data_IF_662985462137
#
_entry.id   IF_662985462137
#
_cell.length_a   1.000
_cell.length_b   1.000
_cell.length_c   1.000
_cell.angle_alpha   90.00
_cell.angle_beta   90.00
_cell.angle_gamma   90.00
#
_symmetry.space_group_name_H-M   'P 1'
#
loop_
_entity.id
_entity.type
_entity.pdbx_description
1 polymer ?
#
# COMPACT_ATOMS: atom_id res chain seq x y z
N UNK A 1 0.06 35.52 -12.15
CA UNK A 1 0.39 33.65 -12.64
C UNK A 1 -0.20 33.12 -11.19
N UNK A 2 -0.86 31.59 -11.79
CA UNK A 2 -0.78 30.76 -11.29
C UNK A 2 0.16 29.86 -10.80
N UNK A 3 1.08 29.75 -9.56
CA UNK A 3 1.61 28.31 -9.18
C UNK A 3 1.77 27.24 -9.37
N UNK A 4 1.53 26.33 -10.02
CA UNK A 4 1.49 25.08 -10.06
C UNK A 4 2.33 24.54 -8.61
N UNK A 5 2.09 24.14 -7.74
CA UNK A 5 3.00 23.44 -6.64
C UNK A 5 2.29 22.20 -6.93
N UNK A 6 3.14 21.03 -7.02
CA UNK A 6 3.32 19.28 -7.06
C UNK A 6 3.41 19.15 -5.55
N UNK A 7 2.90 18.08 -4.98
CA UNK A 7 2.90 17.49 -3.87
C UNK A 7 3.16 15.85 -4.48
N UNK A 8 3.68 15.12 -3.47
CA UNK A 8 3.83 13.63 -3.74
C UNK A 8 2.77 12.68 -2.34
N UNK A 9 2.11 11.54 -3.24
CA UNK A 9 1.52 11.28 -2.02
C UNK A 9 1.50 9.57 -2.11
N UNK A 10 2.65 9.06 -1.20
CA UNK A 10 3.05 7.85 -0.62
C UNK A 10 2.11 6.99 -0.82
N UNK A 11 0.94 5.91 -1.04
CA UNK A 11 -0.04 5.21 -0.59
C UNK A 11 0.89 3.53 -0.27
N UNK A 12 0.43 2.90 0.69
CA UNK A 12 1.24 1.81 1.00
C UNK A 12 -0.45 1.10 1.84
N UNK A 13 -0.56 0.04 1.93
CA UNK A 13 -1.68 -0.51 2.78
C UNK A 13 -2.58 -0.71 3.57
N UNK A 14 -1.42 -0.56 4.37
CA UNK A 14 -1.79 -0.30 6.24
C UNK A 14 -1.73 -1.29 6.81
N UNK A 15 -1.80 -0.92 7.97
CA UNK A 15 -1.88 -1.73 9.23
C UNK A 15 -2.73 -1.78 10.43
N UNK A 16 -2.84 -2.46 11.52
CA UNK A 16 -3.11 -2.24 12.60
C UNK A 16 -2.65 -1.42 13.19
N UNK A 17 -3.51 -0.34 14.06
CA UNK A 17 -2.74 0.65 15.33
C UNK A 17 -1.97 -0.16 16.42
N UNK A 18 -1.65 -1.42 16.76
CA UNK A 18 -1.27 -2.19 17.78
C UNK A 18 -1.57 -3.18 17.39
N UNK A 19 -0.77 -4.63 17.86
CA UNK A 19 -0.84 -5.17 17.20
C UNK A 19 -1.51 -6.53 18.86
N UNK A 20 -2.73 -5.90 18.70
CA UNK A 20 -4.05 -6.58 19.68
C UNK A 20 -5.27 -6.71 19.18
N UNK A 21 -5.82 -7.76 19.52
CA UNK A 21 -7.20 -8.46 18.93
C UNK A 21 -8.03 -7.28 18.49
N UNK A 22 -8.34 -6.16 19.29
CA UNK A 22 -9.09 -4.59 19.04
C UNK A 22 -8.83 -4.20 17.83
N UNK A 23 -7.80 -4.05 17.61
CA UNK A 23 -6.81 -3.05 16.82
C UNK A 23 -6.82 -3.53 15.13
N UNK A 24 -6.39 -5.07 15.32
CA UNK A 24 -6.51 -6.04 14.15
C UNK A 24 -7.77 -6.11 13.83
N UNK A 25 -8.96 -6.33 14.98
CA UNK A 25 -10.09 -6.49 14.29
C UNK A 25 -10.71 -5.26 13.21
N UNK A 26 -10.32 -3.93 13.57
CA UNK A 26 -10.92 -2.56 12.90
C UNK A 26 -10.28 -2.87 11.54
N UNK A 27 -8.70 -2.88 11.45
CA UNK A 27 -7.66 -3.05 10.84
C UNK A 27 -8.71 -4.43 9.62
N UNK A 28 -9.02 -5.04 9.81
CA UNK A 28 -9.13 -6.67 9.02
C UNK A 28 -10.74 -6.41 8.47
N UNK A 29 -11.69 -5.56 9.42
CA UNK A 29 -12.79 -5.26 8.85
C UNK A 29 -12.66 -4.01 7.63
N UNK A 30 -12.02 -2.96 8.16
CA UNK A 30 -11.98 -2.28 6.95
C UNK A 30 -11.47 -2.62 5.67
N UNK A 31 -10.24 -3.88 5.79
CA UNK A 31 -9.31 -4.23 4.72
C UNK A 31 -10.80 -5.11 3.82
N UNK A 32 -10.88 -6.30 4.70
CA UNK A 32 -12.30 -6.90 3.92
C UNK A 32 -13.67 -6.76 3.70
N UNK A 33 -13.37 -5.69 3.96
CA UNK A 33 -14.77 -4.89 3.45
C UNK A 33 -14.60 -4.23 2.13
N UNK A 34 -13.61 -3.80 1.30
CA UNK A 34 -12.84 -3.54 0.27
C UNK A 34 -13.81 -4.88 -0.89
N UNK A 35 -14.54 -4.35 -1.59
CA UNK A 35 -14.46 -5.19 -2.90
C UNK A 35 -13.59 -5.30 -3.89
N UNK A 36 -12.64 -4.67 -4.05
CA UNK A 36 -11.12 -4.80 -4.94
C UNK A 36 -10.60 -6.33 -4.24
N UNK A 37 -11.14 -6.42 -2.64
CA UNK A 37 -10.00 -7.24 -2.01
C UNK A 37 -11.45 -8.73 -2.06
N UNK A 38 -11.66 -8.40 -1.38
CA UNK A 38 -13.12 -10.01 -1.40
C UNK A 38 -14.52 -9.41 -1.99
N UNK A 39 -14.29 -9.57 -3.73
CA UNK A 39 -15.57 -9.92 -4.60
C UNK A 39 -16.70 -10.77 -4.23
N UNK A 40 -17.26 -10.64 -3.24
CA UNK A 40 -18.33 -11.48 -2.96
C UNK A 40 -19.63 -10.84 -2.77
N UNK A 41 -20.62 -11.32 -3.20
CA UNK A 41 -22.35 -10.27 -2.26
C UNK A 41 -22.12 -9.60 -1.17
N UNK A 42 -22.39 -8.63 -0.68
CA UNK A 42 -22.38 -7.63 0.41
C UNK A 42 -22.74 -8.97 1.71
N UNK A 43 -24.29 -9.39 0.87
CA UNK A 43 -25.44 -10.00 1.67
C UNK A 43 -25.07 -11.08 2.28
N UNK A 44 -24.25 -12.19 1.39
CA UNK A 44 -23.34 -12.94 1.91
C UNK A 44 -22.29 -12.67 3.03
N UNK A 45 -21.31 -11.76 2.97
CA UNK A 45 -20.19 -11.10 3.08
C UNK A 45 -20.15 -10.94 4.40
N UNK A 46 -21.13 -10.16 4.53
CA UNK A 46 -21.37 -9.07 5.74
C UNK A 46 -21.46 -9.66 6.88
N UNK A 47 -22.82 -10.56 6.97
CA UNK A 47 -22.98 -11.38 8.00
C UNK A 47 -21.73 -12.50 8.64
N UNK A 48 -21.32 -13.12 7.49
CA UNK A 48 -19.72 -13.93 7.74
C UNK A 48 -18.52 -13.37 8.41
N UNK A 49 -18.40 -12.10 7.47
CA UNK A 49 -17.23 -11.33 7.97
C UNK A 49 -17.31 -10.68 9.57
N UNK A 50 -18.68 -10.39 10.01
CA UNK A 50 -18.86 -9.43 11.49
C UNK A 50 -18.86 -10.96 12.47
N UNK A 51 -19.42 -11.77 12.40
CA UNK A 51 -19.79 -12.66 13.09
C UNK A 51 -19.10 -13.90 13.46
N UNK A 52 -18.49 -14.53 11.96
CA UNK A 52 -17.16 -15.38 11.91
C UNK A 52 -16.15 -15.18 11.97
N UNK A 53 -15.69 -14.69 11.04
CA UNK A 53 -14.27 -14.12 10.67
C UNK A 53 -13.74 -13.05 11.21
N UNK A 54 -14.23 -11.89 11.85
CA UNK A 54 -13.56 -11.21 12.73
C UNK A 54 -13.22 -11.81 14.10
N UNK A 55 -14.19 -12.33 14.57
CA UNK A 55 -13.83 -12.94 15.41
C UNK A 55 -13.28 -14.20 15.79
N UNK A 56 -13.28 -14.72 15.13
CA UNK A 56 -12.30 -16.01 15.03
C UNK A 56 -10.57 -15.44 14.63
N UNK A 57 -10.49 -15.28 13.66
CA UNK A 57 -9.17 -14.32 12.85
C UNK A 57 -8.73 -13.68 13.79
N UNK A 58 -8.69 -12.37 14.28
CA UNK A 58 -8.28 -11.04 14.76
C UNK A 58 -7.22 -11.79 15.72
N UNK A 59 -7.85 -12.52 16.96
CA UNK A 59 -6.87 -12.75 17.88
C UNK A 59 -5.22 -13.71 17.42
N UNK A 60 -5.74 -14.59 16.45
CA UNK A 60 -4.57 -15.35 15.58
C UNK A 60 -3.74 -13.86 14.94
N UNK A 61 -4.17 -13.55 13.50
CA UNK A 61 -3.35 -12.50 13.02
C UNK A 61 -2.67 -11.39 14.25
N UNK A 62 -3.56 -10.96 15.38
CA UNK A 62 -3.04 -9.79 16.52
C UNK A 62 -1.39 -10.91 16.62
N UNK A 63 -1.54 -12.15 17.48
CA UNK A 63 0.03 -12.72 17.83
C UNK A 63 0.71 -12.97 16.54
N UNK A 64 0.61 -13.06 15.05
CA UNK A 64 1.51 -12.79 14.00
C UNK A 64 2.04 -11.33 14.19
N UNK A 65 1.03 -10.52 14.00
CA UNK A 65 1.82 -9.03 14.15
C UNK A 65 2.98 -8.99 15.88
N UNK A 66 2.10 -9.59 16.58
CA UNK A 66 3.11 -9.39 17.89
C UNK A 66 4.50 -9.85 17.64
N UNK A 67 4.33 -11.13 16.92
CA UNK A 67 6.00 -11.52 16.74
C UNK A 67 6.49 -10.53 15.79
N UNK A 68 5.80 -9.83 14.97
CA UNK A 68 6.75 -8.97 13.89
C UNK A 68 7.04 -7.53 14.42
N UNK A 69 6.42 -7.40 15.58
CA UNK A 69 6.19 -5.81 15.31
C UNK A 69 7.27 -5.35 16.27
N UNK A 70 7.65 -3.82 16.06
CA UNK A 70 9.15 -3.14 15.91
C UNK A 70 8.88 -2.16 17.69
N UNK A 71 9.75 -1.99 17.71
CA UNK A 71 9.92 -0.99 18.91
C UNK A 71 9.25 0.11 18.81
N UNK A 72 9.13 0.58 16.94
CA UNK A 72 8.38 1.86 16.42
C UNK A 72 7.19 1.72 16.21
N UNK A 73 6.53 0.31 16.00
CA UNK A 73 5.32 0.23 15.27
C UNK A 73 5.67 -1.01 14.40
N UNK A 74 4.63 -0.68 13.89
CA UNK A 74 4.08 -1.88 12.29
C UNK A 74 5.18 -1.61 11.41
N UNK A 75 5.91 -2.96 10.76
CA UNK A 75 7.08 -2.65 10.47
C UNK A 75 6.65 -1.86 9.19
N UNK A 76 5.43 -2.69 8.71
CA UNK A 76 4.79 -1.54 7.07
C UNK A 76 4.82 -0.13 7.36
N UNK A 77 4.49 0.33 8.67
CA UNK A 77 4.18 1.91 8.92
C UNK A 77 5.65 2.10 9.17
N UNK A 78 6.36 1.71 9.87
CA UNK A 78 7.98 2.46 10.07
C UNK A 78 8.45 2.41 8.61
N UNK A 79 9.15 1.26 7.81
CA UNK A 79 9.41 1.53 6.50
C UNK A 79 8.94 2.41 5.64
N UNK A 80 7.79 2.32 5.49
CA UNK A 80 6.43 3.79 4.70
C UNK A 80 7.12 4.92 4.80
N UNK A 81 7.47 5.21 6.75
CA UNK A 81 7.86 6.03 6.85
C UNK A 81 9.33 6.78 6.65
N UNK A 82 10.18 5.97 6.92
CA UNK A 82 11.30 6.30 6.35
C UNK A 82 11.65 6.23 4.87
N UNK A 83 10.65 5.77 3.78
CA UNK A 83 10.69 6.07 2.77
C UNK A 83 10.02 7.23 2.81
N UNK A 84 9.58 7.74 3.38
CA UNK A 84 8.99 9.24 2.91
C UNK A 84 9.75 10.26 3.74
N UNK A 85 10.03 9.81 4.60
CA UNK A 85 11.47 10.83 4.94
C UNK A 85 12.50 10.49 4.20
N UNK A 86 12.90 10.04 3.71
CA UNK A 86 14.14 9.69 2.86
C UNK A 86 13.73 10.66 1.56
N UNK A 87 12.58 10.35 1.14
CA UNK A 87 12.50 11.02 -0.64
C UNK A 87 11.73 12.50 -0.17
N UNK A 88 11.28 12.86 1.09
CA UNK A 88 11.38 13.95 0.77
C UNK A 88 12.58 15.04 1.48
N UNK A 89 13.73 14.39 2.04
CA UNK A 89 14.79 14.95 1.84
C UNK A 89 15.48 15.39 0.66
N UNK A 90 14.91 14.37 -0.42
CA UNK A 90 15.58 14.55 -1.96
C UNK A 90 15.07 15.26 -1.84
N UNK A 91 13.69 15.78 -1.76
CA UNK A 91 12.46 16.97 -2.74
C UNK A 91 12.26 17.59 -1.88
N UNK A 92 13.17 18.84 -1.42
CA UNK A 92 12.50 19.77 -0.45
C UNK A 92 11.44 20.99 -0.83
N UNK A 93 11.17 20.61 -1.84
CA UNK A 93 10.29 21.69 -2.52
C UNK A 93 9.35 21.02 -2.93
N UNK A 94 9.16 20.05 -3.00
CA UNK A 94 7.52 19.00 -2.55
C UNK A 94 6.99 18.50 -1.56
N UNK A 95 6.05 19.00 -1.26
CA UNK A 95 5.41 18.23 -0.18
C UNK A 95 5.43 16.86 -0.35
N UNK A 96 5.54 15.57 0.66
CA UNK A 96 5.52 14.33 0.37
C UNK A 96 5.28 13.76 1.39
N UNK A 97 4.07 13.07 1.63
CA UNK A 97 2.87 12.67 2.54
C UNK A 97 2.83 11.31 2.16
N UNK A 98 2.12 10.55 3.53
CA UNK A 98 2.48 9.10 3.44
C UNK A 98 0.87 8.83 3.74
N UNK A 99 0.10 8.26 2.88
CA UNK A 99 -1.12 7.76 3.37
C UNK A 99 -1.56 6.36 3.32
N UNK A 100 -2.46 5.38 3.83
CA UNK A 100 -2.72 3.84 4.06
C UNK A 100 -4.16 3.90 3.69
N UNK A 101 -4.14 3.17 2.52
CA UNK A 101 -5.23 2.03 1.95
C UNK A 101 -6.14 1.82 3.17
N UNK A 102 -5.53 1.48 4.43
CA UNK A 102 -6.69 0.60 5.26
C UNK A 102 -5.72 1.24 6.47
N UNK A 103 -6.31 1.64 7.78
CA UNK A 103 -6.00 2.19 9.08
C UNK A 103 -5.36 3.83 9.07
N UNK A 104 -3.77 3.49 9.64
CA UNK A 104 -3.30 5.13 9.69
C UNK A 104 -2.13 5.28 9.56
N UNK A 105 -1.47 6.49 8.64
CA UNK A 105 -2.58 7.68 8.69
C UNK A 105 -3.05 7.31 7.14
N UNK A 106 -4.37 7.73 7.41
CA UNK A 106 -5.44 7.47 6.30
C UNK A 106 -5.05 8.60 5.00
N UNK A 107 -5.73 7.68 3.44
CA UNK A 107 -5.75 8.29 2.76
C UNK A 107 -6.31 9.57 2.44
N UNK A 108 -7.54 9.62 3.39
CA UNK A 108 -8.32 11.23 3.37
C UNK A 108 -7.16 11.97 3.78
N UNK A 109 -6.49 12.04 5.23
CA UNK A 109 -6.05 12.79 5.99
C UNK A 109 -4.66 13.26 5.24
N UNK A 110 -4.10 12.47 4.16
CA UNK A 110 -3.07 12.40 3.54
C UNK A 110 -3.03 13.44 2.27
N UNK A 111 -4.43 13.19 1.85
CA UNK A 111 -4.89 14.41 0.61
C UNK A 111 -5.68 15.85 0.66
N UNK A 112 -6.18 15.60 2.07
CA UNK A 112 -6.40 16.88 2.89
C UNK A 112 -5.38 17.84 3.32
N UNK A 113 -4.61 17.09 3.49
CA UNK A 113 -2.81 17.81 3.90
C UNK A 113 -2.16 18.50 2.72
N UNK A 114 -2.22 17.66 1.89
CA UNK A 114 -1.77 18.20 0.30
C UNK A 114 -2.74 19.42 0.07
N UNK A 115 -3.72 19.33 -0.19
CA UNK A 115 -4.65 20.18 -0.45
C UNK A 115 -4.67 21.65 0.19
N UNK A 116 -4.61 21.45 1.60
CA UNK A 116 -4.57 22.55 2.71
C UNK A 116 -3.36 23.40 2.48
N UNK A 117 -2.14 22.30 2.20
CA UNK A 117 -0.76 23.21 2.14
C UNK A 117 -0.59 23.64 0.39
N UNK A 118 -2.06 23.89 -0.32
CA UNK A 118 -2.10 24.72 -1.59
C UNK A 118 -1.60 23.88 -2.55
N UNK A 119 -1.24 22.70 -2.66
CA UNK A 119 -0.99 21.90 -3.80
C UNK A 119 -1.78 21.51 -4.93
N UNK A 120 -1.33 21.69 -6.04
CA UNK A 120 -2.68 21.79 -7.38
C UNK A 120 -2.22 20.79 -8.14
N UNK A 121 -1.18 19.78 -7.87
CA UNK A 121 -0.66 18.81 -9.21
C UNK A 121 -0.39 17.63 -7.77
N UNK A 122 -0.93 16.51 -7.49
CA UNK A 122 -0.67 15.55 -6.61
C UNK A 122 0.14 14.15 -7.54
N UNK A 123 1.02 13.69 -7.39
CA UNK A 123 1.53 12.47 -7.72
C UNK A 123 1.58 11.25 -7.17
N UNK A 124 0.95 10.17 -7.40
CA UNK A 124 0.45 9.62 -6.21
C UNK A 124 1.15 8.20 -6.87
N UNK A 125 2.01 7.53 -5.57
CA UNK A 125 3.08 6.76 -6.04
C UNK A 125 2.59 5.30 -4.93
N UNK A 126 1.68 4.31 -5.35
CA UNK A 126 1.52 3.32 -4.56
C UNK A 126 2.67 2.59 -4.09
N UNK A 127 2.91 2.44 -3.53
CA UNK A 127 4.37 1.63 -2.62
C UNK A 127 4.01 -0.22 -3.17
N UNK A 128 3.75 -0.57 -4.41
CA UNK A 128 3.18 -1.86 -4.95
C UNK A 128 4.21 -1.89 -6.13
N UNK A 129 5.24 -2.10 -6.27
CA UNK A 129 6.26 -2.01 -7.81
C UNK A 129 4.88 -2.80 -8.90
N UNK A 130 4.02 -3.87 -8.59
CA UNK A 130 3.64 -4.42 -9.55
C UNK A 130 2.15 -4.46 -9.23
N UNK A 131 1.56 -3.76 -10.96
CA UNK A 131 -0.41 -3.42 -10.63
C UNK A 131 -0.80 -4.73 -9.86
N UNK A 132 -1.91 -4.79 -9.64
CA UNK A 132 -2.96 -5.56 -8.71
C UNK A 132 -4.16 -4.81 -8.87
N UNK A 133 -5.53 -5.42 -9.00
CA UNK A 133 -6.80 -4.72 -8.53
C UNK A 133 -6.74 -4.65 -7.06
N UNK A 134 -6.50 -5.57 -6.53
CA UNK A 134 -6.66 -5.53 -4.90
C UNK A 134 -5.50 -4.49 -4.08
N UNK A 135 -4.84 -3.68 -4.62
CA UNK A 135 -3.83 -3.03 -4.36
C UNK A 135 -4.10 -1.80 -5.16
N UNK A 136 -3.18 -1.60 -6.24
CA UNK A 136 -3.29 -0.34 -7.34
C UNK A 136 -4.35 0.36 -7.50
N UNK A 137 -5.40 -0.81 -8.06
CA UNK A 137 -7.27 -0.34 -8.66
C UNK A 137 -7.76 0.08 -7.32
N UNK A 138 -7.51 -0.53 -5.91
CA UNK A 138 -8.06 -0.19 -4.10
C UNK A 138 -7.70 1.16 -4.13
N UNK A 139 -6.76 1.89 -4.40
CA UNK A 139 -6.00 2.97 -4.31
C UNK A 139 -6.66 3.90 -5.39
N UNK A 140 -6.39 3.85 -6.28
CA UNK A 140 -7.42 4.84 -7.57
C UNK A 140 -8.65 4.96 -6.96
N UNK A 141 -9.42 3.54 -6.64
CA UNK A 141 -11.04 4.06 -6.13
C UNK A 141 -11.05 4.46 -4.80
N UNK A 142 -10.45 4.69 -4.09
CA UNK A 142 -10.54 5.60 -2.75
C UNK A 142 -9.86 6.79 -3.41
N UNK A 143 -9.18 7.13 -3.87
CA UNK A 143 -8.66 8.37 -4.21
C UNK A 143 -9.78 9.04 -4.70
N UNK A 144 -10.44 8.02 -5.94
CA UNK A 144 -11.76 8.60 -6.81
C UNK A 144 -12.82 9.38 -6.09
N UNK A 145 -13.16 8.45 -4.87
CA UNK A 145 -13.88 8.87 -4.06
C UNK A 145 -13.78 9.96 -2.72
N UNK A 146 -12.13 9.92 -2.37
CA UNK A 146 -12.02 11.13 -1.67
C UNK A 146 -12.02 12.40 -2.43
N UNK A 147 -11.65 12.37 -3.75
CA UNK A 147 -11.84 13.70 -4.61
C UNK A 147 -13.04 14.02 -4.61
N UNK A 148 -14.10 13.64 -4.63
CA UNK A 148 -15.68 13.70 -5.12
C UNK A 148 -16.09 14.68 -3.94
N UNK A 149 -15.14 14.86 -2.58
CA UNK A 149 -15.52 15.94 -1.76
C UNK A 149 -15.11 17.60 -2.14
N UNK A 150 -14.04 17.13 -2.98
CA UNK A 150 -13.39 19.05 -3.19
C UNK A 150 -14.13 19.92 -4.93
N UNK A 151 -14.66 20.59 -4.24
CA UNK A 151 -14.76 21.51 -5.72
C UNK A 151 -14.14 21.65 -6.66
N UNK A 152 -12.57 22.26 -6.02
CA UNK A 152 -11.26 22.25 -6.61
C UNK A 152 -10.56 21.22 -6.56
N UNK A 153 -10.41 20.53 -7.85
CA UNK A 153 -10.09 19.29 -7.65
C UNK A 153 -8.79 19.27 -8.52
N UNK A 154 -7.24 18.44 -7.85
CA UNK A 154 -6.08 18.97 -8.12
C UNK A 154 -5.54 17.83 -9.44
N UNK A 155 -5.14 18.56 -10.05
CA UNK A 155 -4.42 17.59 -11.12
C UNK A 155 -3.65 15.95 -10.79
N UNK A 156 -4.42 15.16 -10.92
CA UNK A 156 -3.14 13.52 -10.50
C UNK A 156 -2.35 13.30 -11.66
N UNK A 157 -1.32 12.88 -11.10
CA UNK A 157 -0.28 12.01 -11.99
C UNK A 157 -0.16 10.61 -11.04
N UNK A 158 -0.91 9.71 -11.78
CA UNK A 158 -0.79 8.00 -10.90
C UNK A 158 -0.23 7.33 -11.67
N UNK A 159 1.03 6.68 -10.69
CA UNK A 159 2.01 5.70 -10.90
C UNK A 159 1.35 4.50 -10.76
N UNK A 160 1.29 3.86 -12.13
CA UNK A 160 0.36 2.41 -12.04
C UNK A 160 1.25 1.63 -11.64
N UNK A 161 2.61 1.37 -12.32
CA UNK A 161 3.62 0.32 -11.49
C UNK A 161 4.82 0.88 -12.41
N UNK A 162 5.64 -0.22 -11.42
CA UNK A 162 6.83 0.30 -11.85
C UNK A 162 8.46 -1.38 -11.78
N UNK A 163 7.60 -2.04 -11.72
CA UNK A 163 8.00 -3.19 -11.60
C UNK A 163 9.39 -3.88 -12.47
N UNK A 164 9.21 -3.19 -13.46
CA UNK A 164 10.71 -3.53 -14.87
C UNK A 164 11.26 -1.87 -14.55
N UNK A 165 10.70 -1.09 -14.04
CA UNK A 165 11.92 0.38 -14.15
C UNK A 165 13.36 -0.19 -13.24
N UNK A 166 14.24 -0.03 -14.37
CA UNK A 166 15.73 0.04 -14.09
C UNK A 166 16.35 0.33 -12.53
N UNK A 167 15.85 1.62 -12.06
CA UNK A 167 15.96 2.06 -11.06
C UNK A 167 15.74 1.36 -10.01
N UNK A 168 14.30 0.79 -9.65
CA UNK A 168 13.81 -0.40 -8.71
C UNK A 168 14.84 -1.67 -9.13
N UNK A 169 14.75 -2.03 -10.39
CA UNK A 169 15.36 -3.86 -10.43
C UNK A 169 16.87 -3.42 -9.58
N UNK A 170 17.43 -2.19 -10.18
CA UNK A 170 19.09 -2.02 -9.42
C UNK A 170 19.06 -1.91 -7.91
N UNK A 171 17.98 -1.42 -7.27
CA UNK A 171 17.71 -0.74 -6.41
C UNK A 171 17.72 -2.96 -5.29
N UNK A 172 16.77 -3.48 -5.73
CA UNK A 172 16.67 -4.45 -5.11
C UNK A 172 17.80 -5.67 -5.58
N UNK A 173 18.34 -5.60 -6.77
CA UNK A 173 19.81 -6.52 -7.10
C UNK A 173 20.80 -5.87 -5.81
N UNK A 174 21.12 -4.62 -5.61
CA UNK A 174 21.89 -4.55 -4.54
C UNK A 174 22.00 -4.72 -2.96
N UNK A 175 20.57 -5.06 -2.44
CA UNK A 175 19.47 -5.51 -1.66
C UNK A 175 20.54 -6.91 -1.74
N UNK A 176 19.47 -7.99 -2.53
CA UNK A 176 20.45 -9.37 -2.86
C UNK A 176 22.10 -9.22 -3.01
N UNK A 177 23.08 -8.30 -3.35
CA UNK A 177 23.88 -8.09 -3.62
C UNK A 177 24.69 -8.13 -2.09
N UNK A 178 23.92 -7.18 -1.44
CA UNK A 178 24.67 -6.97 -0.13
C UNK A 178 24.48 -8.12 0.94
N UNK A 179 23.09 -8.76 0.68
CA UNK A 179 23.02 -10.14 1.57
C UNK A 179 24.19 -11.15 1.64
N UNK A 180 24.28 -11.61 0.22
CA UNK A 180 25.45 -12.12 -0.47
C UNK A 180 27.07 -12.13 0.38
N UNK A 181 27.18 -10.73 0.23
CA UNK A 181 28.43 -9.71 0.91
C UNK A 181 28.56 -10.43 2.46
N UNK A 182 27.35 -9.96 3.01
CA UNK A 182 27.35 -10.36 4.47
C UNK A 182 27.20 -11.62 5.23
N UNK A 183 27.10 -12.88 4.01
CA UNK A 183 25.78 -14.07 5.01
C UNK A 183 26.62 -15.26 4.06
N UNK A 184 27.62 -14.80 2.67
CA UNK A 184 27.79 -16.08 1.65
C UNK A 184 27.01 -15.98 0.31
N UNK A 185 27.06 -16.42 -0.53
CA UNK A 185 26.10 -16.82 -1.72
C UNK A 185 25.27 -17.93 -1.23
N UNK A 186 24.05 -18.39 -1.58
CA UNK A 186 23.65 -19.23 -1.20
C UNK A 186 23.37 -20.50 -2.36
N UNK A 187 23.23 -21.67 -1.88
CA UNK A 187 23.04 -22.47 -3.47
C UNK A 187 21.98 -22.37 -4.04
N UNK A 188 20.71 -21.93 -2.85
CA UNK A 188 19.59 -21.33 -4.11
C UNK A 188 18.68 -19.87 -3.70
N UNK A 189 18.40 -19.38 -4.63
CA UNK A 189 17.62 -18.23 -4.04
C UNK A 189 16.21 -18.29 -4.09
N UNK A 190 14.94 -18.42 -3.28
CA UNK A 190 13.92 -18.81 -3.53
C UNK A 190 13.15 -16.91 -3.42
N UNK A 191 12.20 -16.90 -4.52
CA UNK A 191 11.64 -16.06 -4.97
C UNK A 191 10.50 -16.32 -4.78
N UNK A 192 9.38 -15.28 -3.02
CA UNK A 192 8.55 -15.46 -3.08
C UNK A 192 7.65 -14.90 -3.54
N UNK A 193 6.27 -14.45 -3.95
CA UNK A 193 5.02 -13.92 -4.20
C UNK A 193 3.70 -14.45 -3.77
N UNK A 194 3.00 -12.94 -4.41
CA UNK A 194 2.05 -13.09 -3.29
C UNK A 194 0.92 -13.72 -4.49
N UNK A 195 -0.28 -14.60 -4.08
CA UNK A 195 -1.18 -15.28 -4.81
C UNK A 195 -2.25 -14.37 -5.04
N UNK A 196 -2.60 -14.48 -6.21
CA UNK A 196 -4.61 -13.90 -6.66
C UNK A 196 -5.16 -14.85 -6.77
N UNK A 197 -6.61 -14.47 -6.87
CA UNK A 197 -7.18 -15.55 -7.19
C UNK A 197 -7.13 -15.56 -8.77
N UNK A 198 -7.14 -17.12 -9.55
CA UNK A 198 -6.77 -17.10 -10.78
C UNK A 198 -8.21 -16.50 -11.71
N UNK A 199 -9.29 -15.85 -10.92
CA UNK A 199 -10.38 -15.28 -11.42
C UNK A 199 -10.14 -14.05 -11.91
N UNK A 200 -9.56 -13.42 -10.73
CA UNK A 200 -8.80 -11.92 -11.06
C UNK A 200 -7.79 -11.75 -12.74
N UNK A 201 -6.97 -13.28 -12.89
CA UNK A 201 -6.38 -12.82 -13.84
C UNK A 201 -7.04 -13.22 -14.76
N UNK A 202 -7.99 -14.02 -14.98
CA UNK A 202 -8.57 -14.09 -16.05
C UNK A 202 -9.49 -12.73 -16.39
N UNK A 203 -9.72 -12.10 -15.74
CA UNK A 203 -10.30 -11.23 -15.67
C UNK A 203 -9.57 -9.25 -16.04
N UNK A 204 -7.81 -9.95 -16.50
CA UNK A 204 -7.09 -9.34 -16.61
C UNK A 204 -6.40 -8.06 -15.68
N UNK A 205 -6.09 -9.15 -14.34
CA UNK A 205 -5.25 -8.58 -13.82
C UNK A 205 -3.64 -9.04 -13.72
N UNK A 206 -2.51 -8.00 -14.10
CA UNK A 206 -1.73 -8.57 -14.97
C UNK A 206 -0.74 -9.04 -13.86
N UNK A 207 -1.25 -9.12 -12.29
CA UNK A 207 -0.48 -9.30 -11.25
C UNK A 207 0.96 -10.40 -11.95
N UNK A 208 0.29 -11.50 -11.98
CA UNK A 208 1.27 -12.76 -12.69
C UNK A 208 2.42 -12.90 -13.51
N UNK A 209 2.12 -11.65 -14.69
CA UNK A 209 2.52 -11.52 -15.71
C UNK A 209 4.24 -10.34 -14.95
N UNK A 210 3.91 -9.73 -14.42
CA UNK A 210 4.36 -8.66 -13.48
C UNK A 210 5.30 -8.86 -12.52
N UNK A 211 5.10 -10.03 -12.21
CA UNK A 211 5.26 -10.53 -11.08
C UNK A 211 7.11 -11.13 -11.81
N UNK A 212 6.62 -12.11 -12.79
CA UNK A 212 7.55 -12.43 -13.56
C UNK A 212 8.32 -11.71 -14.70
N UNK A 213 8.61 -10.84 -14.48
CA UNK A 213 9.32 -9.81 -15.07
C UNK A 213 10.31 -9.19 -14.24
N UNK A 214 10.33 -9.69 -12.98
CA UNK A 214 11.06 -9.97 -12.30
C UNK A 214 12.32 -10.19 -12.40
N UNK A 215 12.59 -11.33 -13.44
CA UNK A 215 13.43 -12.19 -13.31
C UNK A 215 14.73 -11.77 -14.21
#
# INVERSE_FOLDING_TARGET
MRFEKTGILLVNLGTPDAPTASAVKRYLRQFLSDKRVVDTSPLLWWPLLRGVILPLRSPRVAKLYQSIWMEEGSPLLVYSRRQQQALSARLPDMPVVLGMSYGKPSLDSAVDGLIESGVTNIIVLPLYPQFSCSTVAAVWDELARILTRYRRVPGINFIRDYADHPAYINALAGTVRQSFAQHGEPDLLLMSYHGIPQRYADEGDDYPQRXXXXH
#
